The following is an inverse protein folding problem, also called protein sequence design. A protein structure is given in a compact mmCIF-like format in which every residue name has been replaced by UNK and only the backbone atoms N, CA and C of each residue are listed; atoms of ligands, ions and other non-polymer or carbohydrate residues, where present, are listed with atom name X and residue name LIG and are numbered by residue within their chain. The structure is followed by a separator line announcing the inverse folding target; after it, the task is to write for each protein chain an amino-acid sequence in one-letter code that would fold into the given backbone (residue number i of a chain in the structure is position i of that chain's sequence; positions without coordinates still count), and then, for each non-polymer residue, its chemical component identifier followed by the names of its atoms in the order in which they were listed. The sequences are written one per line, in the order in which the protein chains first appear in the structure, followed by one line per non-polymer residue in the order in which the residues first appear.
data_IF_427182858855
#
_entry.id   IF_427182858855
#
_cell.length_a   1.000
_cell.length_b   1.000
_cell.length_c   1.000
_cell.angle_alpha   90.00
_cell.angle_beta   90.00
_cell.angle_gamma   90.00
#
_symmetry.space_group_name_H-M   'P 1'
#
loop_
_entity.id
_entity.type
_entity.pdbx_description
1 polymer ?
#
# COMPACT_ATOMS: atom_id res chain seq x y z
N UNK A 1 43.72 -10.66 -5.50
CA UNK A 1 42.97 -12.02 -4.10
C UNK A 1 42.69 -11.19 -2.94
N UNK A 2 42.75 -10.62 -2.27
CA UNK A 2 42.02 -9.37 -1.33
C UNK A 2 40.92 -8.86 -2.05
N UNK A 3 40.98 -7.89 -2.78
CA UNK A 3 40.06 -6.89 -3.54
C UNK A 3 38.81 -7.92 -4.24
N UNK A 4 39.10 -9.18 -4.25
CA UNK A 4 37.93 -10.21 -4.77
C UNK A 4 36.96 -10.65 -3.90
N UNK A 5 38.27 -10.95 -2.97
CA UNK A 5 36.95 -11.60 -1.20
C UNK A 5 36.39 -10.19 -1.02
N UNK A 6 37.09 -9.31 -0.71
CA UNK A 6 36.10 -8.19 -0.45
C UNK A 6 34.92 -7.58 -1.35
N UNK A 7 35.12 -7.95 -2.32
CA UNK A 7 33.92 -7.56 -3.41
C UNK A 7 32.79 -8.88 -3.03
N UNK A 8 32.93 -9.99 -2.96
CA UNK A 8 32.40 -11.39 -2.55
C UNK A 8 31.27 -10.91 -1.45
N UNK A 9 32.32 -10.79 0.09
CA UNK A 9 31.44 -10.32 1.28
C UNK A 9 31.09 -9.44 1.18
N UNK A 10 31.03 -8.10 0.13
CA UNK A 10 30.05 -7.09 0.18
C UNK A 10 28.60 -7.62 -0.61
N UNK A 11 28.69 -8.33 -1.56
CA UNK A 11 27.92 -8.93 -2.24
C UNK A 11 26.66 -10.07 -1.28
N UNK A 12 27.43 -10.87 -0.29
CA UNK A 12 27.11 -11.68 0.37
C UNK A 12 26.29 -10.97 1.44
N UNK A 13 26.71 -9.27 2.06
CA UNK A 13 25.92 -8.90 2.85
C UNK A 13 24.94 -7.98 2.39
N UNK A 14 25.10 -7.76 1.60
CA UNK A 14 23.78 -7.41 0.57
C UNK A 14 22.84 -7.96 0.22
N UNK A 15 23.13 -9.30 -0.07
CA UNK A 15 22.08 -10.57 0.03
C UNK A 15 21.65 -10.49 1.58
N UNK A 16 21.96 -10.78 2.52
CA UNK A 16 21.63 -10.86 3.33
C UNK A 16 20.50 -9.23 4.26
N UNK A 17 21.14 -8.16 3.54
CA UNK A 17 20.38 -7.18 4.19
C UNK A 17 18.87 -7.11 3.59
N UNK A 18 18.97 -7.87 2.14
CA UNK A 18 17.91 -7.80 1.39
C UNK A 18 16.96 -8.79 2.07
N UNK A 19 17.33 -10.14 2.16
CA UNK A 19 16.36 -11.43 2.87
C UNK A 19 16.23 -11.23 4.07
N UNK A 20 17.00 -10.29 4.87
CA UNK A 20 16.57 -9.74 6.71
C UNK A 20 15.41 -8.82 6.50
N UNK A 21 15.32 -7.86 5.39
CA UNK A 21 14.37 -6.85 5.47
C UNK A 21 12.96 -7.57 5.34
N UNK A 22 13.25 -8.30 4.11
CA UNK A 22 11.92 -8.96 3.81
C UNK A 22 11.42 -9.87 4.67
N UNK A 23 12.07 -10.92 5.51
CA UNK A 23 11.97 -11.71 6.43
C UNK A 23 10.92 -10.89 7.68
N UNK A 24 11.96 -9.69 7.72
CA UNK A 24 11.07 -8.39 9.21
C UNK A 24 9.62 -8.17 8.63
N UNK A 25 9.76 -7.28 7.44
CA UNK A 25 8.15 -7.15 7.21
C UNK A 25 7.11 -8.32 7.27
N UNK A 26 7.58 -9.33 6.64
CA UNK A 26 6.58 -10.57 6.69
C UNK A 26 6.15 -10.92 8.11
N UNK A 27 6.91 -10.74 9.11
CA UNK A 27 7.54 -11.22 10.97
C UNK A 27 6.38 -9.86 11.33
N UNK A 28 6.57 -8.97 10.95
CA UNK A 28 5.46 -7.64 11.51
C UNK A 28 4.34 -7.42 10.94
N UNK A 29 4.44 -7.99 9.63
CA UNK A 29 2.52 -7.98 8.79
C UNK A 29 1.55 -9.08 8.94
N UNK A 30 2.51 -10.25 8.93
CA UNK A 30 1.78 -11.58 8.99
C UNK A 30 0.88 -11.85 10.25
N UNK A 31 0.36 -10.75 11.37
CA UNK A 31 -0.62 -11.29 11.84
C UNK A 31 -1.40 -9.90 11.93
N UNK A 32 -1.29 -9.53 11.13
CA UNK A 32 -1.86 -8.10 10.73
C UNK A 32 -3.00 -8.14 9.53
N UNK A 33 -2.23 -8.99 8.87
CA UNK A 33 -2.94 -8.90 7.15
C UNK A 33 -4.32 -9.92 7.27
N UNK A 34 -5.51 -9.68 6.49
CA UNK A 34 -6.59 -10.65 6.38
C UNK A 34 -6.53 -10.92 4.98
N UNK A 35 -7.54 -11.91 4.47
CA UNK A 35 -8.34 -12.12 3.32
C UNK A 35 -9.75 -12.36 3.27
N UNK A 36 -10.24 -12.85 4.77
CA UNK A 36 -11.55 -12.96 4.51
C UNK A 36 -12.36 -11.71 5.79
N UNK A 37 -13.14 -11.24 5.02
CA UNK A 37 -13.96 -10.15 5.73
C UNK A 37 -14.38 -10.24 7.21
N UNK A 38 -14.70 -11.60 7.48
CA UNK A 38 -15.18 -12.08 8.48
C UNK A 38 -14.49 -11.48 9.69
N UNK A 39 -13.10 -12.10 9.62
CA UNK A 39 -11.93 -12.21 10.48
C UNK A 39 -11.32 -10.67 10.88
N UNK A 40 -11.87 -9.66 10.20
CA UNK A 40 -10.93 -8.26 10.46
C UNK A 40 -11.56 -7.42 11.06
N UNK A 41 -11.12 -6.75 11.95
CA UNK A 41 -11.71 -6.07 12.98
C UNK A 41 -12.66 -4.59 12.23
N UNK A 42 -13.39 -4.13 12.62
CA UNK A 42 -13.59 -2.73 12.35
C UNK A 42 -13.09 -1.51 11.84
N UNK A 43 -12.65 -1.11 11.47
CA UNK A 43 -12.19 0.26 11.61
C UNK A 43 -12.90 1.40 10.54
N UNK A 44 -12.85 2.40 10.95
CA UNK A 44 -13.59 3.99 11.23
C UNK A 44 -13.27 4.07 8.97
N UNK A 45 -11.98 3.79 8.93
CA UNK A 45 -11.41 4.88 7.73
C UNK A 45 -10.57 3.32 6.72
N UNK A 46 -10.91 2.94 5.61
CA UNK A 46 -9.84 2.53 4.67
C UNK A 46 -8.56 3.20 3.59
N UNK A 47 -7.80 3.19 4.02
CA UNK A 47 -6.86 3.81 3.28
C UNK A 47 -6.59 2.92 1.99
N UNK A 48 -6.99 3.31 0.76
CA UNK A 48 -7.05 2.21 -0.41
C UNK A 48 -5.40 2.90 -1.43
N UNK A 49 -4.74 2.26 -1.04
CA UNK A 49 -3.12 2.06 -1.97
C UNK A 49 -3.83 2.29 -3.29
N UNK A 50 -3.58 3.86 -4.16
CA UNK A 50 -3.49 3.44 -5.61
C UNK A 50 -2.46 3.13 -6.81
N UNK A 51 -3.42 2.79 -7.24
CA UNK A 51 -2.73 1.72 -8.80
C UNK A 51 -3.81 2.02 -10.38
N UNK A 52 -3.53 2.35 -11.32
CA UNK A 52 -4.19 2.64 -12.47
C UNK A 52 -5.27 1.27 -13.06
N UNK A 53 -6.26 2.01 -13.68
CA UNK A 53 -7.26 0.72 -13.86
C UNK A 53 -6.86 0.09 -15.37
N UNK A 54 -5.88 1.00 -16.10
CA UNK A 54 -5.35 0.09 -17.25
C UNK A 54 -3.82 -0.23 -16.75
N UNK A 55 -2.96 -1.21 -17.79
CA UNK A 55 -1.66 -1.77 -18.14
C UNK A 55 -1.52 -0.73 -18.79
N UNK A 56 0.55 -0.82 -18.99
CA UNK A 56 0.93 0.02 -20.24
C UNK A 56 0.74 -0.20 -21.41
N UNK A 57 -0.05 -1.34 -21.23
CA UNK A 57 -0.42 -1.60 -22.71
C UNK A 57 -2.05 -1.34 -22.87
N UNK A 58 -2.52 -0.85 -22.24
CA UNK A 58 -4.45 -0.33 -22.40
C UNK A 58 -4.59 -1.42 -22.00
N UNK A 59 -4.33 -2.78 -21.87
CA UNK A 59 -5.21 -3.46 -20.79
C UNK A 59 -5.80 -3.09 -19.83
N UNK A 60 -7.01 -3.95 -18.92
CA UNK A 60 -7.43 -3.78 -17.97
C UNK A 60 -6.83 -4.05 -17.01
N UNK A 61 -6.15 -3.78 -15.77
CA UNK A 61 -5.60 -3.93 -14.99
C UNK A 61 -6.05 -4.81 -13.82
N UNK A 62 -6.18 -5.79 -13.81
CA UNK A 62 -7.31 -6.70 -12.81
C UNK A 62 -6.64 -6.47 -10.96
N UNK A 63 -5.21 -6.01 -10.63
CA UNK A 63 -4.92 -5.32 -9.30
C UNK A 63 -5.91 -4.07 -8.76
N UNK A 64 -5.95 -2.95 -9.59
CA UNK A 64 -7.37 -2.14 -9.61
C UNK A 64 -8.40 -2.37 -9.22
N UNK A 65 -9.12 -3.59 -9.94
CA UNK A 65 -10.71 -4.33 -10.04
C UNK A 65 -10.65 -4.69 -8.82
N UNK A 66 -9.83 -5.66 -8.54
CA UNK A 66 -9.61 -6.77 -7.44
C UNK A 66 -9.45 -5.58 -5.60
N UNK A 67 -8.80 -4.74 -6.03
CA UNK A 67 -8.82 -3.42 -5.04
C UNK A 67 -10.26 -3.20 -4.82
N UNK A 68 -10.90 -2.43 -5.82
CA UNK A 68 -12.33 -2.15 -5.64
C UNK A 68 -13.07 -2.91 -5.48
N UNK A 69 -13.21 -4.40 -5.56
CA UNK A 69 -13.89 -5.24 -4.97
C UNK A 69 -14.01 -5.89 -3.73
N UNK A 70 -12.38 -5.67 -3.38
CA UNK A 70 -12.54 -5.65 -1.43
C UNK A 70 -12.34 -4.35 -0.84
N UNK A 71 -12.46 -3.16 -1.60
CA UNK A 71 -13.37 -1.88 -0.90
C UNK A 71 -14.76 -2.18 -0.80
N UNK A 72 -15.57 -2.97 -1.98
CA UNK A 72 -16.88 -2.91 -1.46
C UNK A 72 -17.46 -4.19 -0.77
N UNK A 73 -16.39 -5.02 -0.41
CA UNK A 73 -16.64 -6.38 0.54
C UNK A 73 -16.64 -5.76 1.83
N UNK A 74 -15.84 -4.91 1.83
CA UNK A 74 -15.37 -4.34 3.45
C UNK A 74 -16.60 -3.26 3.50
N UNK A 75 -17.23 -2.24 2.64
CA UNK A 75 -17.73 -1.52 2.68
C UNK A 75 -19.49 -2.07 3.22
N UNK A 76 -19.81 -3.36 2.45
CA UNK A 76 -20.96 -3.84 2.67
C UNK A 76 -21.18 -4.80 3.89
N UNK A 77 -19.97 -5.11 3.81
CA UNK A 77 -19.86 -5.80 5.72
C UNK A 77 -19.61 -5.00 7.11
N UNK A 78 -19.68 -3.66 6.25
CA UNK A 78 -19.54 -2.63 7.87
C UNK A 78 -18.68 -3.11 8.33
N UNK A 79 -17.22 -3.13 7.97
CA UNK A 79 -16.36 -3.19 8.42
C UNK A 79 -15.09 -1.82 8.07
N UNK A 80 -15.90 -0.82 7.31
CA UNK A 80 -15.63 0.20 7.11
C UNK A 80 -16.78 0.99 6.76
N UNK A 81 -16.62 2.26 6.50
CA UNK A 81 -17.46 3.60 7.15
C UNK A 81 -17.14 4.83 5.78
N UNK A 82 -15.67 4.89 5.72
CA UNK A 82 -14.67 5.93 4.62
C UNK A 82 -13.77 5.38 4.23
N UNK A 83 -13.76 5.88 3.14
CA UNK A 83 -12.76 5.49 2.16
C UNK A 83 -11.73 6.90 2.04
N UNK A 84 -9.82 6.81 2.39
CA UNK A 84 -8.90 7.76 1.83
C UNK A 84 -8.09 6.52 0.79
N UNK A 85 -8.57 7.47 -0.50
CA UNK A 85 -8.09 7.03 -1.72
C UNK A 85 -6.58 7.96 -2.01
N UNK A 86 -5.60 7.04 -1.70
CA UNK A 86 -4.06 7.56 -1.50
C UNK A 86 -3.38 7.46 -2.93
N UNK A 87 -3.00 8.00 -3.78
CA UNK A 87 -2.74 7.83 -5.50
C UNK A 87 -1.78 8.68 -5.59
N UNK A 88 -1.56 8.48 -7.27
CA UNK A 88 -0.83 9.44 -7.62
C UNK A 88 -1.46 10.46 -8.76
N UNK A 89 -1.04 11.72 -8.80
CA UNK A 89 -1.97 12.71 -9.20
C UNK A 89 -0.76 13.28 -10.08
N UNK A 90 0.46 12.87 -11.09
CA UNK A 90 1.43 13.68 -11.23
C UNK A 90 1.25 14.24 -12.50
N UNK A 91 -0.15 13.97 -13.55
CA UNK A 91 0.21 14.79 -14.77
C UNK A 91 -1.58 14.46 -14.90
N UNK A 92 -1.73 15.26 -15.96
CA UNK A 92 -3.14 16.10 -16.44
C UNK A 92 -3.93 14.50 -16.62
N UNK A 93 -3.39 13.80 -17.40
CA UNK A 93 -3.91 12.67 -17.76
C UNK A 93 -3.73 11.10 -16.35
N UNK A 94 -3.30 11.28 -15.20
CA UNK A 94 -2.96 10.31 -14.37
C UNK A 94 -3.65 10.87 -13.02
N UNK A 95 -4.86 10.64 -12.46
CA UNK A 95 -5.43 10.35 -11.16
C UNK A 95 -6.14 9.28 -11.00
N UNK A 96 -4.81 8.14 -10.35
CA UNK A 96 -5.34 7.28 -9.50
C UNK A 96 -6.83 7.75 -8.48
N UNK A 97 -6.33 8.44 -7.74
CA UNK A 97 -7.90 8.69 -6.35
C UNK A 97 -9.27 9.27 -7.15
N UNK A 98 -9.07 9.82 -8.14
CA UNK A 98 -10.26 9.64 -8.55
C UNK A 98 -10.91 8.66 -9.80
N UNK A 99 -9.82 7.75 -10.31
CA UNK A 99 -10.28 6.50 -11.09
C UNK A 99 -10.51 5.06 -10.08
N UNK A 100 -10.23 5.41 -8.85
CA UNK A 100 -11.14 4.84 -7.85
C UNK A 100 -12.11 5.57 -7.05
N UNK A 101 -12.15 6.86 -7.04
CA UNK A 101 -13.73 7.39 -6.67
C UNK A 101 -14.87 6.82 -7.78
N UNK A 102 -14.44 6.85 -8.72
CA UNK A 102 -15.85 6.72 -10.05
C UNK A 102 -16.38 5.25 -9.98
N UNK A 103 -14.91 4.33 -9.74
CA UNK A 103 -15.41 2.85 -9.52
C UNK A 103 -15.90 2.64 -8.50
N UNK A 104 -15.72 2.60 -7.27
CA UNK A 104 -16.98 2.78 -6.21
C UNK A 104 -18.10 3.49 -5.93
N UNK A 105 -18.23 4.58 -6.68
CA UNK A 105 -19.68 5.08 -7.20
C UNK A 105 -20.17 4.43 -7.85
N UNK A 106 -19.71 3.81 -9.20
CA UNK A 106 -20.63 2.88 -9.68
C UNK A 106 -20.91 1.74 -8.81
N UNK A 107 -20.25 1.02 -8.15
CA UNK A 107 -20.89 -0.20 -6.88
C UNK A 107 -21.60 0.73 -5.49
N UNK A 108 -22.53 1.85 -6.22
CA UNK A 108 -22.95 2.81 -4.83
C UNK A 108 -22.56 2.91 -3.42
N UNK A 109 -21.25 3.20 -3.39
CA UNK A 109 -20.81 3.85 -1.99
C UNK A 109 -21.02 5.41 -2.49
N UNK A 110 -21.44 5.84 -1.84
CA UNK A 110 -22.00 6.95 -1.88
C UNK A 110 -20.51 8.38 -1.61
N UNK A 111 -20.74 8.78 -2.48
CA UNK A 111 -19.21 10.16 -2.48
C UNK A 111 -18.80 10.72 -1.37
N UNK A 112 -19.53 10.77 -0.73
CA UNK A 112 -19.68 11.77 0.80
C UNK A 112 -18.89 10.87 1.80
N UNK A 113 -18.81 9.51 1.34
CA UNK A 113 -17.67 7.87 2.30
C UNK A 113 -16.48 8.42 1.65
N UNK A 114 -15.85 9.05 0.60
CA UNK A 114 -15.16 9.07 -0.18
C UNK A 114 -14.01 10.18 0.09
N UNK A 115 -12.83 10.39 0.20
CA UNK A 115 -11.90 11.32 0.46
C UNK A 115 -10.67 11.06 -0.19
N UNK A 116 -10.28 12.50 -1.15
CA UNK A 116 -9.40 11.93 -2.15
C UNK A 116 -8.32 12.36 -1.76
N UNK A 117 -7.05 11.77 -1.65
CA UNK A 117 -5.35 12.26 -1.60
C UNK A 117 -4.76 11.98 -2.42
N UNK A 118 -3.96 13.41 -3.22
CA UNK A 118 -3.18 13.29 -4.49
C UNK A 118 -2.22 13.09 -4.66
N UNK A 119 -1.63 13.03 -3.24
CA UNK A 119 -0.04 13.28 -3.24
C UNK A 119 0.51 11.90 -2.21
N UNK A 120 0.38 10.89 -2.79
CA UNK A 120 0.31 9.46 -2.31
C UNK A 120 1.30 8.49 -3.35
N UNK A 121 2.53 9.59 -3.29
CA UNK A 121 3.23 8.94 -4.37
C UNK A 121 4.05 7.83 -4.32
N UNK A 122 4.43 7.70 -3.16
CA UNK A 122 4.54 5.87 -2.47
C UNK A 122 4.04 5.41 -1.56
N UNK A 123 4.19 4.48 -0.74
CA UNK A 123 3.60 3.71 0.29
C UNK A 123 3.69 4.77 1.48
N UNK A 124 5.31 5.27 1.64
CA UNK A 124 5.27 5.98 3.04
C UNK A 124 4.64 7.47 2.84
N UNK A 125 4.47 7.91 2.00
CA UNK A 125 3.58 8.99 1.97
C UNK A 125 1.85 9.04 1.91
N UNK A 126 1.70 7.68 1.04
CA UNK A 126 0.16 7.73 1.72
C UNK A 126 -0.06 7.29 3.21
N UNK A 127 0.81 6.89 3.89
CA UNK A 127 0.25 6.08 5.24
C UNK A 127 1.03 7.26 6.20
N UNK A 128 1.79 8.49 6.11
CA UNK A 128 2.44 9.44 6.81
C UNK A 128 0.97 10.30 6.87
N UNK A 129 1.00 10.79 5.28
CA UNK A 129 -0.06 11.74 5.14
C UNK A 129 -1.89 11.19 5.56
N UNK A 130 -2.10 9.83 6.11
CA UNK A 130 -3.00 9.30 6.05
C UNK A 130 -3.51 9.82 7.90
N UNK A 131 -2.08 9.87 8.40
CA UNK A 131 -2.04 10.10 10.17
C UNK A 131 -1.89 11.86 10.02
N UNK A 132 -1.24 12.57 9.17
CA UNK A 132 -0.93 13.92 9.75
C UNK A 132 -1.19 14.62 9.09
N UNK A 133 -2.51 14.72 7.85
CA UNK A 133 -2.94 15.42 6.99
C UNK A 133 -4.63 14.91 7.76
N UNK A 134 -4.95 13.94 7.28
CA UNK A 134 -5.98 13.44 7.97
C UNK A 134 -6.34 12.60 8.80
N UNK A 135 -5.59 13.12 9.79
CA UNK A 135 -5.84 12.93 11.48
C UNK A 135 -6.46 11.61 12.04
N UNK A 136 -5.55 10.16 10.45
CA UNK A 136 -6.51 9.07 11.09
C UNK A 136 -5.34 8.01 12.08
N UNK A 137 -5.64 7.79 12.81
CA UNK A 137 -4.77 6.80 14.19
C UNK A 137 -4.83 5.47 14.01
N UNK A 138 -6.15 4.62 13.17
CA UNK A 138 -6.73 3.24 13.47
C UNK A 138 -7.18 3.77 12.28
N UNK A 139 -6.49 2.53 11.40
CA UNK A 139 -7.31 2.48 9.99
C UNK A 139 -7.01 0.88 8.69
N UNK A 140 -7.89 0.55 8.09
CA UNK A 140 -7.82 -0.67 7.25
C UNK A 140 -7.17 -0.33 5.86
N UNK A 141 -6.00 -0.80 5.89
CA UNK A 141 -5.03 -0.66 4.61
C UNK A 141 -5.66 -1.59 3.31
N UNK A 142 -5.89 -1.57 2.21
CA UNK A 142 -6.38 -2.09 1.39
C UNK A 142 -5.89 -2.27 -0.09
N UNK A 143 -5.08 -3.04 -0.44
CA UNK A 143 -4.27 -3.11 -1.19
C UNK A 143 -3.91 -4.30 -1.37
N UNK A 144 -3.35 -5.04 -2.71
CA UNK A 144 -2.34 -6.34 -3.04
C UNK A 144 -1.75 -7.16 -1.45
N UNK A 145 -1.70 -8.61 -1.02
CA UNK A 145 -0.90 -8.98 -0.06
C UNK A 145 0.81 -8.27 -0.08
N UNK A 146 1.35 -8.46 -0.59
CA UNK A 146 2.55 -8.07 -1.03
C UNK A 146 3.00 -6.52 -0.32
N UNK A 147 1.80 -5.68 -1.30
CA UNK A 147 1.93 -4.45 -0.68
C UNK A 147 1.40 -3.86 0.93
N UNK A 148 0.16 -5.06 0.98
CA UNK A 148 -0.44 -4.43 2.17
C UNK A 148 0.66 -4.79 3.26
N UNK A 149 2.04 -5.88 3.18
CA UNK A 149 2.80 -6.52 4.51
C UNK A 149 3.97 -5.36 4.49
N UNK A 150 4.20 -4.43 3.45
CA UNK A 150 4.65 -2.94 2.84
C UNK A 150 4.41 -1.77 4.14
N UNK A 151 2.93 -2.06 3.93
CA UNK A 151 2.00 -0.67 4.38
C UNK A 151 1.92 -0.86 5.53
N UNK A 152 1.51 -1.82 5.95
CA UNK A 152 1.37 -2.09 7.58
C UNK A 152 2.56 -2.14 8.69
N UNK A 153 3.89 -2.78 7.91
CA UNK A 153 5.12 -2.12 8.47
C UNK A 153 5.65 -0.73 8.80
N UNK A 154 5.24 0.17 7.60
CA UNK A 154 5.54 1.54 7.40
C UNK A 154 4.34 2.35 8.42
N UNK A 155 3.17 1.56 8.49
CA UNK A 155 1.91 2.28 9.60
C UNK A 155 2.83 2.45 10.77
N UNK A 156 2.94 1.15 11.42
CA UNK A 156 3.62 0.48 12.45
C UNK A 156 4.90 1.16 12.84
N UNK A 157 5.94 1.59 12.25
CA UNK A 157 6.96 2.94 12.17
C UNK A 157 6.11 3.92 12.47
N UNK A 158 5.63 4.43 11.79
CA UNK A 158 4.66 5.97 11.88
C UNK A 158 3.75 5.66 13.26
N UNK A 159 3.62 4.87 13.67
CA UNK A 159 2.48 4.88 15.44
C UNK A 159 1.00 4.98 14.72
N UNK A 160 0.81 4.35 13.49
CA UNK A 160 -0.43 4.16 13.00
C UNK A 160 -0.59 2.77 13.39
N UNK A 161 -2.26 2.46 13.80
CA UNK A 161 -2.34 1.32 14.01
C UNK A 161 -2.98 0.64 12.79
N UNK A 162 -2.48 -0.12 12.31
CA UNK A 162 -3.13 -0.43 10.85
C UNK A 162 -3.26 -1.81 10.61
N UNK A 163 -4.24 -2.77 9.87
CA UNK A 163 -4.44 -3.90 9.82
C UNK A 163 -4.53 -3.71 8.20
N UNK A 164 -4.34 -4.96 7.47
CA UNK A 164 -4.21 -4.71 5.74
C UNK A 164 -5.44 -6.35 5.54
N UNK A 165 -6.14 -5.37 4.74
CA UNK A 165 -7.34 -6.50 3.85
C UNK A 165 -6.44 -6.53 2.27
N UNK A 166 -6.18 -7.80 2.28
CA UNK A 166 -5.55 -8.74 1.00
C UNK A 166 -6.56 -8.56 -0.29
N UNK A 167 -6.79 -7.47 -0.99
CA UNK A 167 -6.92 -8.14 -2.38
C UNK A 167 -6.71 -8.95 -2.95
N UNK A 168 -7.94 -9.48 -3.58
CA UNK A 168 -7.13 -10.86 -4.33
C UNK A 168 -6.27 -10.39 -5.11
N UNK A 169 -5.13 -11.85 -5.33
CA UNK A 169 -4.13 -11.29 -6.47
C UNK A 169 -4.19 -12.10 -7.77
N UNK A 170 -3.05 -11.79 -8.46
CA UNK A 170 -3.19 -12.24 -10.59
C UNK A 170 -2.60 -13.56 -10.10
N UNK A 171 -2.70 -14.61 -10.63
CA UNK A 171 -2.00 -15.48 -11.16
C UNK A 171 -1.31 -15.21 -12.15
N UNK A 172 0.68 -15.29 -12.22
CA UNK A 172 1.74 -14.76 -12.81
C UNK A 172 2.05 -16.17 -13.10
N UNK A 173 2.68 -15.97 -14.37
CA UNK A 173 3.83 -16.48 -14.71
C UNK A 173 4.64 -16.45 -14.20
N UNK A 174 5.76 -17.59 -14.01
CA UNK A 174 6.93 -17.83 -13.04
C UNK A 174 7.79 -16.84 -12.98
N UNK A 175 8.16 -16.70 -14.34
CA UNK A 175 9.27 -15.76 -14.84
C UNK A 175 8.59 -13.96 -13.93
N UNK A 176 7.41 -13.74 -13.80
CA UNK A 176 6.70 -12.30 -13.59
C UNK A 176 6.98 -12.65 -11.98
N UNK A 177 7.00 -13.80 -11.73
CA UNK A 177 6.87 -14.19 -9.78
C UNK A 177 8.07 -13.79 -9.35
N UNK A 178 9.15 -14.24 -10.34
CA UNK A 178 10.40 -14.22 -9.88
C UNK A 178 10.74 -12.60 -10.20
N UNK A 179 10.61 -11.79 -11.34
CA UNK A 179 10.69 -10.49 -11.37
C UNK A 179 10.23 -9.79 -9.80
N UNK A 180 8.99 -10.07 -10.01
CA UNK A 180 8.33 -9.73 -8.81
C UNK A 180 8.48 -9.65 -7.53
N UNK A 181 8.90 -10.31 -7.26
CA UNK A 181 9.34 -11.13 -6.00
C UNK A 181 10.42 -10.23 -5.19
N UNK A 182 11.63 -10.43 -6.82
CA UNK A 182 13.13 -9.25 -6.75
C UNK A 182 13.00 -7.82 -6.48
N UNK A 183 11.96 -7.32 -6.69
CA UNK A 183 11.72 -5.99 -7.23
C UNK A 183 10.86 -5.95 -5.38
N UNK A 184 10.28 -6.18 -5.26
CA UNK A 184 9.42 -6.29 -3.68
C UNK A 184 10.67 -6.49 -2.81
N UNK A 185 11.31 -7.36 -3.08
CA UNK A 185 12.55 -7.61 -1.94
C UNK A 185 13.12 -6.09 -1.64
N UNK A 186 13.97 -5.95 -3.22
CA UNK A 186 14.45 -4.09 -3.05
C UNK A 186 13.37 -3.02 -2.47
N UNK A 187 12.21 -3.37 -2.78
CA UNK A 187 11.29 -2.30 -2.51
C UNK A 187 11.57 -1.94 -0.46
N UNK A 188 11.29 -3.35 -0.56
CA UNK A 188 11.50 -3.93 1.26
C UNK A 188 12.61 -3.17 2.32
N UNK A 189 13.52 -3.50 1.54
CA UNK A 189 15.32 -2.89 1.73
C UNK A 189 14.73 -1.40 1.57
N UNK A 190 14.42 -0.97 0.50
CA UNK A 190 14.62 0.61 0.23
C UNK A 190 13.93 1.11 1.34
N UNK A 191 12.67 0.68 1.85
CA UNK A 191 11.85 1.06 2.78
C UNK A 191 12.17 1.74 4.47
N UNK A 192 13.52 0.35 4.36
CA UNK A 192 13.61 0.63 5.57
C UNK A 192 15.04 1.67 5.75
N UNK A 193 15.65 1.99 4.95
CA UNK A 193 16.41 3.07 4.14
C UNK A 193 15.76 4.58 4.23
N UNK A 194 14.67 4.06 3.67
CA UNK A 194 14.19 5.82 3.71
C UNK A 194 13.18 6.06 4.85
N UNK A 195 13.25 5.34 6.10
CA UNK A 195 12.68 5.47 7.39
C UNK A 195 13.61 5.79 8.38
N UNK A 196 14.82 4.77 8.19
CA UNK A 196 16.24 5.02 9.07
C UNK A 196 16.78 6.32 8.58
N UNK A 197 17.11 7.04 7.64
CA UNK A 197 17.31 8.15 7.24
C UNK A 197 16.08 9.25 7.28
N UNK A 198 15.30 9.20 7.96
CA UNK A 198 13.92 9.96 8.35
C UNK A 198 13.08 10.54 6.83
N UNK A 199 13.33 10.02 5.94
CA UNK A 199 12.35 10.52 4.59
C UNK A 199 11.04 10.69 4.92
N UNK A 200 10.62 12.37 4.59
CA UNK A 200 9.57 12.70 4.58
C UNK A 200 8.49 12.43 3.53
N UNK A 201 7.44 12.46 3.75
CA UNK A 201 6.51 12.88 2.27
C UNK A 201 7.12 13.65 1.42
N UNK A 202 6.62 13.90 0.24
CA UNK A 202 7.21 14.60 -0.76
C UNK A 202 6.10 16.11 -0.81
N UNK A 203 4.96 16.02 0.06
CA UNK A 203 4.28 16.97 0.08
C UNK A 203 3.46 16.64 1.38
N UNK A 204 3.56 17.78 2.39
CA UNK A 204 2.82 17.87 3.65
C UNK A 204 1.58 18.86 2.96
N UNK A 205 0.51 19.09 3.12
CA UNK A 205 -0.37 20.56 2.98
C UNK A 205 -1.17 20.15 4.45
N UNK A 206 -2.09 21.01 4.57
CA UNK A 206 -3.38 21.72 5.47
C UNK A 206 -4.06 20.51 5.98
N UNK A 207 -4.39 19.75 6.88
CA UNK A 207 -5.07 19.06 8.06
C UNK A 207 -6.62 19.10 7.30
N UNK A 208 -6.62 17.46 6.74
CA UNK A 208 -8.17 17.98 6.36
C UNK A 208 -8.88 16.31 7.45
N UNK A 209 -9.83 17.16 7.52
CA UNK A 209 -10.82 16.21 8.22
C UNK A 209 -11.49 15.36 7.79
N UNK A 210 -11.62 14.12 7.93
CA UNK A 210 -12.82 13.25 7.49
C UNK A 210 -13.69 12.79 8.31
N UNK A 211 -14.84 13.62 7.92
CA UNK A 211 -16.59 13.50 8.29
C UNK A 211 -17.11 12.12 8.13
#
# INVERSE_FOLDING_TARGET
MLFLLVLIALFFIAVLVVALSYWAVECKSRSKRYCNVADIPYNRVALVLGTNPLTPSGRPNYYFKYRIDACVELYKAGKVSKFLLSGDNSSKYYDEPQYMKDALMEHGIPGRDIVLDYAGFRTLDSVVRCKEIFGQESITIVSQGFHNARAVCIASWCGVDAVGFDAKDIKHSRTYLFFGVGREALARTKMFVDMIVGKKPKFLGEKIEIQ
#
